data_IF_511483161714
#
_entry.id   IF_511483161714
#
_cell.length_a   1.000
_cell.length_b   1.000
_cell.length_c   1.000
_cell.angle_alpha   90.00
_cell.angle_beta   90.00
_cell.angle_gamma   90.00
#
_symmetry.space_group_name_H-M   'P 1'
#
loop_
_entity.id
_entity.type
_entity.pdbx_description
1 polymer ?
#
# COMPACT_ATOMS: atom_id res chain seq x y z
N UNK A 1 -2.44 11.87 8.60
CA UNK A 1 -1.91 11.79 6.78
C UNK A 1 -1.85 12.85 5.86
N UNK A 2 -2.87 13.63 6.26
CA UNK A 2 -2.76 14.89 5.21
C UNK A 2 -2.22 15.43 5.04
N UNK A 3 -0.95 15.85 6.24
CA UNK A 3 0.18 16.59 6.00
C UNK A 3 1.46 16.13 4.89
N UNK A 4 1.63 14.62 5.30
CA UNK A 4 2.57 14.06 4.36
C UNK A 4 2.28 14.57 2.78
N UNK A 5 0.70 13.86 2.62
CA UNK A 5 0.12 13.41 1.16
C UNK A 5 0.60 15.24 0.70
N UNK A 6 -0.01 16.39 1.10
CA UNK A 6 0.23 17.50 0.64
C UNK A 6 1.58 18.37 0.37
N UNK A 7 2.25 17.81 1.80
CA UNK A 7 3.42 17.87 0.97
C UNK A 7 4.14 17.25 -0.35
N UNK A 8 3.72 16.26 -0.41
CA UNK A 8 4.69 15.21 -1.37
C UNK A 8 4.07 15.51 -2.84
N UNK A 9 2.84 15.78 -2.62
CA UNK A 9 1.84 16.22 -3.79
C UNK A 9 2.33 17.82 -4.11
N UNK A 10 2.90 18.33 -3.58
CA UNK A 10 3.43 19.85 -3.73
C UNK A 10 4.78 19.24 -4.50
N UNK A 11 5.49 18.72 -4.03
CA UNK A 11 6.65 18.49 -4.46
C UNK A 11 7.00 17.49 -6.01
N UNK A 12 5.43 16.75 -6.02
CA UNK A 12 5.11 15.97 -7.41
C UNK A 12 5.21 17.71 -8.27
N UNK A 13 4.08 18.29 -8.30
CA UNK A 13 3.62 19.28 -8.78
C UNK A 13 4.96 20.08 -9.36
N UNK A 14 5.51 20.23 -8.37
CA UNK A 14 6.62 21.62 -8.81
C UNK A 14 7.62 20.00 -9.89
N UNK A 15 7.51 19.15 -9.63
CA UNK A 15 8.41 18.07 -10.25
C UNK A 15 7.73 18.03 -11.72
N UNK A 16 6.82 18.22 -11.66
CA UNK A 16 5.93 18.19 -13.19
C UNK A 16 6.24 19.47 -14.14
N UNK A 17 5.90 20.83 -13.25
CA UNK A 17 6.01 22.01 -13.85
C UNK A 17 7.46 22.44 -14.27
N UNK A 18 8.89 21.66 -13.57
CA UNK A 18 9.92 21.58 -13.77
C UNK A 18 10.45 21.15 -15.03
N UNK A 19 9.76 19.87 -15.41
CA UNK A 19 9.55 19.45 -16.34
C UNK A 19 10.72 17.94 -16.20
N UNK A 20 11.03 17.43 -14.97
CA UNK A 20 11.64 16.83 -14.27
C UNK A 20 11.00 14.49 -14.31
N UNK A 21 9.59 15.03 -15.18
CA UNK A 21 9.11 13.64 -15.28
C UNK A 21 9.77 12.85 -16.98
N UNK A 22 10.60 11.71 -16.61
CA UNK A 22 10.95 11.08 -17.58
C UNK A 22 10.49 9.72 -18.16
N UNK A 23 9.28 9.87 -17.13
CA UNK A 23 8.72 8.14 -16.61
C UNK A 23 8.59 8.01 -18.78
N UNK A 24 7.77 9.08 -19.22
CA UNK A 24 7.92 8.53 -20.44
C UNK A 24 8.24 7.57 -21.51
N UNK A 25 9.45 8.21 -21.51
CA UNK A 25 10.68 7.80 -22.03
C UNK A 25 10.90 6.52 -21.58
N UNK A 26 10.84 6.73 -20.56
CA UNK A 26 11.55 5.28 -19.86
C UNK A 26 10.85 4.55 -20.26
N UNK A 27 9.50 4.46 -19.84
CA UNK A 27 8.69 3.09 -20.21
C UNK A 27 8.81 2.83 -21.56
N UNK A 28 9.23 3.48 -22.19
CA UNK A 28 9.50 2.51 -23.66
C UNK A 28 10.81 1.77 -24.30
N UNK A 29 11.79 2.17 -23.07
CA UNK A 29 12.64 1.58 -22.83
C UNK A 29 12.45 0.54 -22.00
N UNK A 30 11.76 0.29 -21.10
CA UNK A 30 11.69 -0.82 -20.00
C UNK A 30 10.49 -1.66 -20.65
N UNK A 31 10.14 -1.32 -21.42
CA UNK A 31 8.67 -1.81 -22.77
C UNK A 31 7.27 -1.87 -21.36
N UNK A 32 7.06 -0.76 -20.73
CA UNK A 32 5.84 -0.75 -20.30
C UNK A 32 5.31 0.15 -20.42
N UNK A 33 4.97 0.78 -21.59
CA UNK A 33 4.37 1.73 -21.71
C UNK A 33 2.62 1.70 -21.52
N UNK A 34 2.05 1.06 -21.89
CA UNK A 34 0.74 0.99 -21.42
C UNK A 34 0.40 1.17 -20.11
N UNK A 35 1.35 1.22 -19.29
CA UNK A 35 1.49 1.12 -17.53
C UNK A 35 2.01 2.98 -16.72
N UNK A 36 3.49 1.99 -17.36
CA UNK A 36 3.91 3.59 -16.36
C UNK A 36 4.43 5.36 -17.54
N UNK A 37 3.91 4.90 -18.40
CA UNK A 37 4.01 5.84 -19.81
C UNK A 37 2.32 7.32 -19.05
N UNK A 38 1.80 6.32 -19.15
CA UNK A 38 0.51 7.27 -18.52
C UNK A 38 0.35 8.16 -17.59
N UNK A 39 1.28 7.76 -16.27
CA UNK A 39 1.41 8.97 -15.37
C UNK A 39 1.87 10.01 -15.39
N UNK A 40 1.20 10.70 -15.02
CA UNK A 40 1.47 12.40 -14.95
C UNK A 40 2.06 13.18 -16.37
N UNK A 41 1.30 12.54 -17.28
CA UNK A 41 1.51 13.05 -18.48
C UNK A 41 0.30 14.53 -18.93
N UNK A 42 -0.19 14.33 -17.66
CA UNK A 42 -1.13 16.30 -17.88
C UNK A 42 -0.18 17.66 -17.82
N UNK A 43 -1.50 18.35 -17.88
CA UNK A 43 -0.79 19.72 -17.09
C UNK A 43 -1.40 20.06 -15.74
N UNK A 44 -0.05 20.59 -15.24
CA UNK A 44 -0.53 20.36 -13.74
C UNK A 44 -1.01 21.52 -13.13
N UNK A 45 -2.19 21.23 -12.19
CA UNK A 45 -2.82 22.76 -11.88
C UNK A 45 -2.63 22.52 -10.31
N UNK A 46 -2.41 23.86 -9.64
CA UNK A 46 -2.30 24.18 -8.14
C UNK A 46 -3.45 23.93 -7.80
N UNK A 47 -4.38 24.52 -8.42
CA UNK A 47 -5.78 23.93 -7.41
C UNK A 47 -6.31 22.19 -7.63
N UNK A 48 -6.16 21.51 -8.49
CA UNK A 48 -6.42 19.82 -8.77
C UNK A 48 -5.65 19.46 -7.74
N UNK A 49 -4.42 19.51 -7.81
CA UNK A 49 -3.01 19.64 -6.61
C UNK A 49 -3.75 19.26 -5.40
N UNK A 50 -4.29 20.68 -4.96
CA UNK A 50 -4.89 20.64 -3.51
C UNK A 50 -6.22 20.23 -3.52
N UNK A 51 -6.88 19.77 -4.13
CA UNK A 51 -7.97 19.12 -4.14
C UNK A 51 -7.59 17.83 -4.16
N UNK A 52 -7.37 17.31 -4.71
CA UNK A 52 -6.64 15.80 -4.49
C UNK A 52 -5.74 15.33 -3.00
N UNK A 53 -5.23 16.37 -2.77
CA UNK A 53 -4.54 16.60 -1.45
C UNK A 53 -5.26 16.23 0.03
N UNK A 54 -6.32 17.07 0.26
CA UNK A 54 -6.82 17.55 0.76
C UNK A 54 -8.04 16.63 1.34
N UNK A 55 -8.70 16.13 0.39
CA UNK A 55 -10.22 15.55 0.26
C UNK A 55 -10.27 14.47 -0.54
N UNK A 56 -9.22 14.63 -1.88
CA UNK A 56 -10.00 13.93 -3.55
C UNK A 56 -9.39 12.58 -3.26
N UNK A 57 -8.13 12.30 -2.62
CA UNK A 57 -7.63 10.91 -2.31
C UNK A 57 -8.10 10.45 -1.25
N UNK A 58 -8.83 10.97 -0.10
CA UNK A 58 -9.71 10.01 1.22
C UNK A 58 -10.69 9.69 0.52
N UNK A 59 -11.81 10.45 -0.09
CA UNK A 59 -13.23 10.54 0.16
C UNK A 59 -13.53 9.83 -1.39
N UNK A 60 -12.89 9.67 -2.56
CA UNK A 60 -13.16 10.01 -4.17
C UNK A 60 -11.79 9.10 -4.71
N UNK A 61 -11.01 8.91 -3.38
CA UNK A 61 -9.71 7.77 -4.64
C UNK A 61 -9.00 8.62 -5.59
N UNK A 62 -9.04 9.67 -5.62
CA UNK A 62 -8.15 10.46 -6.58
C UNK A 62 -6.73 10.30 -6.77
N UNK A 63 -5.96 10.12 -7.35
CA UNK A 63 -4.46 9.49 -7.99
C UNK A 63 -3.73 10.67 -9.01
N UNK A 64 -4.24 11.14 -9.61
CA UNK A 64 -3.82 11.51 -10.94
C UNK A 64 -2.44 12.06 -10.49
N UNK A 65 -2.12 12.87 -9.50
CA UNK A 65 -0.64 13.62 -9.28
C UNK A 65 0.24 12.11 -8.50
N UNK A 66 -0.29 11.49 -7.52
CA UNK A 66 0.34 10.25 -6.94
C UNK A 66 -0.43 9.18 -7.12
N UNK A 67 0.12 8.09 -8.30
CA UNK A 67 -0.69 6.75 -8.41
C UNK A 67 -0.96 6.19 -7.83
N UNK A 68 -0.47 6.46 -6.50
CA UNK A 68 -0.15 5.11 -5.27
C UNK A 68 -1.53 5.62 -4.22
N UNK A 69 -1.91 6.77 -4.13
CA UNK A 69 -2.88 7.10 -3.61
C UNK A 69 -4.18 6.89 -3.20
N UNK A 70 -4.48 5.88 -4.69
CA UNK A 70 -5.97 5.50 -4.09
C UNK A 70 -6.21 4.23 -3.45
N UNK A 71 -5.24 3.81 -2.57
CA UNK A 71 -5.38 3.20 -1.50
C UNK A 71 -5.65 4.19 0.02
N UNK A 72 -5.46 4.84 -0.08
CA UNK A 72 -5.95 6.10 1.27
C UNK A 72 -7.13 6.29 1.32
N UNK A 73 -8.08 5.81 0.25
CA UNK A 73 -9.71 5.67 0.26
C UNK A 73 -10.01 4.63 0.68
N UNK A 74 -9.60 3.69 0.48
CA UNK A 74 -9.79 2.57 1.07
C UNK A 74 -9.86 2.11 2.80
N UNK A 75 -7.81 2.58 2.97
CA UNK A 75 -7.78 3.03 4.50
C UNK A 75 -8.76 3.50 5.41
N UNK A 76 -8.79 4.93 4.38
CA UNK A 76 -10.08 5.72 5.54
C UNK A 76 -10.80 5.82 5.41
N UNK A 77 -12.19 5.12 4.38
CA UNK A 77 -13.49 5.32 4.72
C UNK A 77 -13.49 3.54 5.28
N UNK A 78 -12.76 2.64 5.31
CA UNK A 78 -12.21 1.15 5.76
C UNK A 78 -12.59 1.65 7.32
N UNK A 79 -11.63 2.71 7.90
CA UNK A 79 -11.63 2.88 9.05
C UNK A 79 -13.07 3.05 9.71
N UNK A 80 -13.01 4.04 8.95
CA UNK A 80 -15.51 4.29 9.35
C UNK A 80 -16.04 3.29 9.29
N UNK A 81 -15.61 2.58 8.67
CA UNK A 81 -16.46 0.85 8.63
C UNK A 81 -16.70 0.34 10.15
N UNK A 82 -15.37 0.08 10.08
CA UNK A 82 -14.72 -0.56 11.44
C UNK A 82 -15.17 0.47 12.84
N UNK A 83 -14.95 1.16 12.79
CA UNK A 83 -15.78 2.44 13.94
C UNK A 83 -17.16 2.31 14.20
N UNK A 84 -17.94 2.39 12.82
CA UNK A 84 -19.67 1.95 12.98
C UNK A 84 -19.94 0.81 13.31
N UNK A 85 -18.97 -0.30 13.38
CA UNK A 85 -19.29 -1.71 12.75
C UNK A 85 -18.92 -2.32 14.81
N UNK A 86 -17.65 -1.47 15.56
CA UNK A 86 -17.65 -1.28 16.56
C UNK A 86 -18.85 -0.61 17.74
N UNK A 87 -19.32 0.40 17.10
CA UNK A 87 -20.76 1.16 17.57
C UNK A 87 -21.60 0.32 17.65
N UNK A 88 -21.93 -0.31 16.46
CA UNK A 88 -23.14 -1.02 16.14
C UNK A 88 -23.23 -2.11 16.48
N UNK A 89 -21.98 -3.02 17.01
CA UNK A 89 -22.09 -4.81 17.31
C UNK A 89 -21.10 -4.87 19.10
N UNK A 90 -20.74 -4.20 19.18
CA UNK A 90 -20.12 -3.93 20.33
C UNK A 90 -21.02 -4.55 21.73
N UNK A 91 -20.64 -5.63 22.30
CA UNK A 91 -20.95 -6.33 23.36
C UNK A 91 -22.43 -6.98 22.82
N UNK A 92 -23.15 -6.75 21.57
CA UNK A 92 -24.68 -6.70 20.87
C UNK A 92 -24.72 -8.28 20.79
N UNK A 93 -25.71 -9.28 20.86
CA UNK A 93 -26.27 -10.67 20.84
C UNK A 93 -26.54 -10.55 19.08
N UNK A 94 -27.00 -9.55 18.47
CA UNK A 94 -27.28 -9.56 17.15
C UNK A 94 -25.96 -9.57 16.09
N UNK A 95 -25.07 -9.55 16.83
CA UNK A 95 -23.68 -8.78 15.67
C UNK A 95 -23.83 -9.89 14.69
N UNK A 96 -23.66 -11.25 15.44
CA UNK A 96 -23.21 -11.86 13.93
C UNK A 96 -24.91 -11.91 12.55
N UNK A 97 -25.51 -11.42 12.66
CA UNK A 97 -26.32 -10.94 11.77
C UNK A 97 -26.03 -9.38 10.78
N UNK A 98 -25.54 -8.59 11.82
CA UNK A 98 -24.86 -7.58 11.30
C UNK A 98 -23.53 -7.75 10.24
N UNK A 99 -22.37 -8.57 10.75
CA UNK A 99 -21.49 -9.41 10.05
C UNK A 99 -21.99 -9.66 9.11
N UNK A 100 -22.92 -10.95 8.75
CA UNK A 100 -23.41 -11.33 7.73
C UNK A 100 -23.89 -10.58 6.51
N UNK A 101 -25.25 -9.30 6.70
CA UNK A 101 -25.18 -8.36 6.31
C UNK A 101 -24.30 -7.66 5.38
N UNK A 102 -23.22 -6.91 6.45
CA UNK A 102 -22.08 -6.25 6.02
C UNK A 102 -21.14 -7.18 4.73
N UNK A 103 -20.78 -8.29 5.06
CA UNK A 103 -20.16 -9.33 4.64
C UNK A 103 -20.82 -9.34 2.87
N UNK A 104 -21.96 -9.66 2.92
CA UNK A 104 -22.62 -9.41 1.46
C UNK A 104 -22.69 -8.20 0.99
N UNK A 105 -22.93 -6.90 1.79
CA UNK A 105 -22.59 -5.47 0.98
C UNK A 105 -21.22 -5.64 0.38
N UNK A 106 -20.45 -5.83 1.18
CA UNK A 106 -18.99 -5.65 0.65
C UNK A 106 -18.28 -6.74 -0.05
N UNK A 107 -18.97 -8.16 -0.50
CA UNK A 107 -18.26 -8.88 -0.80
C UNK A 107 -17.67 -8.68 -2.02
N UNK A 108 -18.21 -7.69 -3.42
CA UNK A 108 -16.90 -7.74 -4.43
C UNK A 108 -16.52 -5.85 -4.04
N UNK A 109 -16.18 -5.68 -3.22
CA UNK A 109 -15.40 -4.59 -3.15
C UNK A 109 -14.35 -4.76 -2.26
N UNK A 110 -13.17 -3.98 -2.07
CA UNK A 110 -11.99 -4.02 -1.28
C UNK A 110 -11.90 -3.94 0.01
N UNK A 111 -13.10 -3.20 0.65
CA UNK A 111 -12.95 -2.93 1.98
C UNK A 111 -13.85 -4.64 2.96
N UNK A 112 -13.80 -5.66 1.92
CA UNK A 112 -14.61 -6.92 2.67
C UNK A 112 -13.25 -7.32 2.89
N UNK A 113 -11.47 -7.41 3.04
CA UNK A 113 -10.31 -7.58 3.20
C UNK A 113 -10.45 -6.65 4.56
N UNK A 114 -10.94 -5.73 5.22
CA UNK A 114 -11.01 -4.68 6.36
C UNK A 114 -11.71 -5.22 7.63
N UNK A 115 -12.87 -5.54 7.00
CA UNK A 115 -14.04 -6.25 7.37
C UNK A 115 -13.97 -7.15 7.94
N UNK A 116 -13.35 -8.06 7.08
CA UNK A 116 -12.92 -9.34 7.85
C UNK A 116 -11.37 -9.45 8.67
N UNK A 117 -10.85 -8.45 8.65
CA UNK A 117 -9.52 -8.17 9.44
C UNK A 117 -10.24 -7.84 10.96
N UNK A 118 -11.20 -6.90 10.63
CA UNK A 118 -12.03 -6.48 11.91
C UNK A 118 -12.70 -7.45 12.55
N UNK A 119 -13.38 -8.31 12.14
CA UNK A 119 -13.91 -9.74 12.57
C UNK A 119 -13.16 -10.45 13.50
N UNK A 120 -12.05 -10.80 12.59
CA UNK A 120 -11.00 -11.47 12.75
C UNK A 120 -9.83 -10.90 14.14
N UNK A 121 -9.91 -9.62 14.53
CA UNK A 121 -9.44 -9.22 15.78
C UNK A 121 -10.51 -9.17 16.63
N UNK A 122 -11.57 -9.05 16.34
CA UNK A 122 -12.59 -8.47 17.87
C UNK A 122 -13.09 -9.50 18.41
N UNK A 123 -14.07 -10.77 17.27
CA UNK A 123 -15.08 -11.61 18.05
C UNK A 123 -14.41 -12.87 17.91
N UNK A 124 -13.15 -13.60 16.78
CA UNK A 124 -12.50 -14.73 16.69
C UNK A 124 -11.58 -15.15 18.19
N UNK A 125 -12.60 -15.88 18.85
CA UNK A 125 -11.49 -16.59 19.87
C UNK A 125 -10.26 -17.62 19.72
N UNK A 126 -9.81 -16.76 18.74
CA UNK A 126 -9.15 -18.44 17.67
C UNK A 126 -7.69 -18.64 18.62
N UNK A 127 -7.12 -18.00 19.00
CA UNK A 127 -6.24 -17.72 20.45
C UNK A 127 -6.53 -19.58 21.28
N UNK A 128 -7.50 -19.54 21.06
CA UNK A 128 -8.04 -21.00 22.03
C UNK A 128 -8.14 -22.07 21.16
N UNK A 129 -8.14 -21.80 20.03
CA UNK A 129 -8.38 -23.05 18.38
C UNK A 129 -6.94 -23.46 18.04
N UNK A 130 -6.11 -22.50 17.83
CA UNK A 130 -4.78 -22.50 16.72
C UNK A 130 -3.63 -22.40 17.51
N UNK A 131 -3.28 -22.20 18.18
CA UNK A 131 -2.46 -21.17 18.89
C UNK A 131 -1.62 -22.26 19.19
N UNK A 132 -1.98 -23.45 19.78
CA UNK A 132 -1.05 -24.32 20.36
C UNK A 132 -0.53 -25.14 18.81
N UNK A 133 -0.98 -25.66 17.71
CA UNK A 133 -0.58 -26.15 16.34
C UNK A 133 0.30 -25.57 15.64
N UNK A 134 1.83 -25.65 16.47
CA UNK A 134 2.95 -24.98 15.38
C UNK A 134 3.00 -25.69 13.61
N UNK A 135 2.50 -26.64 13.31
CA UNK A 135 2.67 -27.34 12.16
C UNK A 135 1.61 -26.20 11.76
N UNK A 136 0.46 -26.29 12.11
CA UNK A 136 -0.87 -25.30 11.24
C UNK A 136 -0.20 -23.76 10.88
N UNK A 137 0.24 -23.42 12.33
CA UNK A 137 0.34 -21.81 11.83
C UNK A 137 1.73 -22.09 10.50
N UNK A 138 2.75 -22.87 10.59
CA UNK A 138 3.47 -22.57 9.55
C UNK A 138 2.75 -22.95 8.17
N UNK A 139 1.93 -23.83 8.37
CA UNK A 139 1.14 -24.10 7.02
C UNK A 139 0.19 -23.17 6.80
N UNK A 140 -0.68 -22.19 7.46
CA UNK A 140 -1.00 -20.81 7.61
C UNK A 140 -0.45 -19.89 6.71
N UNK A 141 1.19 -19.70 6.94
CA UNK A 141 2.09 -18.93 6.88
C UNK A 141 2.24 -19.19 5.59
N UNK A 142 2.33 -20.44 5.68
CA UNK A 142 2.84 -20.89 3.45
C UNK A 142 1.84 -20.36 2.47
N UNK A 143 0.84 -20.77 2.85
CA UNK A 143 -0.55 -21.07 1.97
C UNK A 143 -1.02 -19.16 2.30
N UNK A 144 -0.65 -18.61 3.16
CA UNK A 144 -0.84 -17.55 3.17
C UNK A 144 0.06 -16.11 2.14
N UNK A 145 1.28 -16.76 2.30
CA UNK A 145 2.38 -16.47 1.50
C UNK A 145 1.90 -16.11 -0.19
N UNK A 146 1.76 -17.64 -0.25
CA UNK A 146 1.15 -18.28 -1.78
C UNK A 146 -0.18 -17.67 -2.55
N UNK A 147 -0.80 -17.38 -1.46
CA UNK A 147 -1.83 -16.47 -1.98
C UNK A 147 -1.93 -14.84 -2.10
N UNK A 148 -1.31 -14.61 -1.10
CA UNK A 148 -0.70 -12.78 -1.26
C UNK A 148 0.10 -12.56 -2.50
N UNK A 149 0.89 -13.46 -2.76
CA UNK A 149 2.17 -13.21 -3.99
C UNK A 149 0.96 -13.83 -5.90
N UNK A 150 0.08 -14.06 -5.45
CA UNK A 150 -0.71 -14.21 -6.70
C UNK A 150 -0.92 -13.07 -7.48
N UNK A 151 -0.51 -13.51 -8.96
CA UNK A 151 -0.30 -12.47 -9.83
C UNK A 151 -1.55 -11.00 -9.89
N UNK A 152 -1.13 -9.97 -9.76
CA UNK A 152 -2.74 -9.17 -9.95
C UNK A 152 -2.73 -8.77 -11.51
N UNK A 153 -1.99 -9.06 -12.58
CA UNK A 153 -2.18 -9.19 -14.14
C UNK A 153 -2.65 -10.60 -14.25
N UNK A 154 -3.46 -10.19 -15.19
CA UNK A 154 -4.18 -11.63 -16.39
C UNK A 154 -3.08 -12.00 -16.99
N UNK A 155 -1.93 -12.01 -17.03
CA UNK A 155 -1.32 -12.31 -18.21
C UNK A 155 0.00 -12.89 -17.52
N UNK A 156 0.53 -14.26 -18.04
CA UNK A 156 2.14 -14.46 -18.07
C UNK A 156 2.28 -15.25 -16.47
N UNK A 157 0.83 -15.97 -16.42
CA UNK A 157 1.39 -16.75 -15.16
C UNK A 157 1.01 -18.25 -15.24
N UNK A 158 0.44 -18.35 -16.34
CA UNK A 158 -0.04 -19.59 -17.14
C UNK A 158 0.94 -20.84 -17.01
N UNK A 159 2.35 -20.80 -16.58
CA UNK A 159 3.53 -21.22 -16.46
C UNK A 159 3.68 -21.23 -15.29
N UNK A 160 2.94 -20.86 -14.31
CA UNK A 160 3.53 -20.51 -12.88
C UNK A 160 2.66 -21.93 -12.07
N UNK A 161 3.18 -21.59 -11.04
CA UNK A 161 2.41 -22.20 -9.70
C UNK A 161 1.07 -21.75 -9.29
N UNK A 162 0.38 -20.33 -9.84
CA UNK A 162 -0.60 -19.94 -9.88
C UNK A 162 -1.71 -20.57 -11.32
N UNK A 163 -0.94 -21.06 -12.27
CA UNK A 163 -1.68 -21.23 -13.20
C UNK A 163 -3.02 -22.13 -13.24
N UNK A 164 -3.46 -22.72 -12.51
CA UNK A 164 -4.07 -23.79 -12.06
C UNK A 164 -5.42 -22.68 -11.33
N UNK A 165 -5.21 -21.71 -11.32
CA UNK A 165 -6.35 -21.19 -10.43
C UNK A 165 -6.74 -19.73 -11.46
N UNK A 166 -8.28 -19.61 -11.16
CA UNK A 166 -9.04 -18.58 -12.39
C UNK A 166 -8.60 -17.70 -11.95
N UNK A 167 -8.49 -16.81 -12.95
CA UNK A 167 -7.67 -15.04 -12.62
C UNK A 167 -8.96 -14.45 -12.07
N UNK A 168 -10.51 -14.53 -12.38
CA UNK A 168 -11.27 -13.82 -12.25
C UNK A 168 -11.48 -13.69 -10.58
N UNK A 169 -11.01 -14.77 -9.86
CA UNK A 169 -10.83 -14.58 -8.25
C UNK A 169 -9.89 -13.99 -7.54
N UNK A 170 -9.13 -13.07 -8.06
CA UNK A 170 -7.56 -12.68 -7.90
C UNK A 170 -7.80 -11.96 -6.14
N UNK A 171 -8.51 -11.42 -6.22
CA UNK A 171 -9.06 -10.26 -5.06
C UNK A 171 -9.38 -11.04 -3.72
N UNK A 172 -10.46 -12.34 -3.99
CA UNK A 172 -10.10 -13.21 -3.43
C UNK A 172 -9.29 -14.47 -2.56
N UNK A 173 -8.19 -14.31 -3.36
CA UNK A 173 -6.83 -14.82 -3.16
C UNK A 173 -5.78 -13.73 -2.14
N UNK A 174 -5.92 -12.71 -2.76
CA UNK A 174 -5.29 -11.78 -2.19
C UNK A 174 -5.73 -11.63 -0.77
N UNK A 175 -7.31 -11.53 -0.51
CA UNK A 175 -7.74 -11.81 1.00
C UNK A 175 -7.67 -12.58 1.86
N UNK A 176 -7.64 -13.83 1.32
CA UNK A 176 -7.08 -14.78 1.57
C UNK A 176 -6.28 -15.18 2.73
N UNK A 177 -5.52 -14.73 1.34
CA UNK A 177 -4.04 -14.40 1.40
C UNK A 177 -3.36 -14.51 2.80
N UNK A 178 -3.56 -13.23 3.22
CA UNK A 178 -3.59 -11.71 4.01
C UNK A 178 -3.95 -11.96 5.00
N UNK A 179 -5.25 -12.62 5.07
CA UNK A 179 -6.05 -13.36 6.53
C UNK A 179 -4.94 -14.53 7.25
N UNK A 180 -4.85 -15.23 6.30
CA UNK A 180 -3.82 -17.05 7.07
C UNK A 180 -2.56 -15.94 7.05
N UNK A 181 -2.10 -15.48 6.41
CA UNK A 181 -0.51 -14.75 6.58
C UNK A 181 -0.37 -13.82 8.24
N UNK A 182 -1.64 -13.19 8.13
CA UNK A 182 -1.95 -12.26 9.27
C UNK A 182 -1.85 -13.17 10.66
N UNK A 183 -2.66 -13.62 10.43
CA UNK A 183 -3.42 -15.25 11.25
C UNK A 183 -1.88 -15.84 12.04
N UNK A 184 -1.08 -16.34 10.84
CA UNK A 184 0.13 -17.09 11.57
C UNK A 184 1.11 -15.88 12.03
N UNK A 185 1.72 -14.86 11.15
CA UNK A 185 2.46 -14.00 11.82
C UNK A 185 1.81 -13.82 13.48
N UNK A 186 0.51 -13.53 13.85
CA UNK A 186 0.21 -13.12 15.68
C UNK A 186 0.60 -14.69 16.56
N UNK A 187 0.71 -15.51 15.58
CA UNK A 187 0.60 -16.68 16.50
C UNK A 187 2.29 -17.46 16.48
N UNK A 188 3.18 -17.21 15.42
CA UNK A 188 4.43 -17.77 15.38
C UNK A 188 5.62 -16.75 15.84
N UNK A 189 6.05 -16.80 17.27
CA UNK A 189 6.99 -16.57 17.94
C UNK A 189 8.28 -16.17 17.37
N UNK A 190 8.24 -17.17 16.63
CA UNK A 190 9.76 -16.85 15.76
C UNK A 190 9.87 -15.85 14.73
N UNK A 191 8.77 -15.60 14.18
CA UNK A 191 8.38 -14.24 12.89
C UNK A 191 8.12 -13.36 13.70
N UNK A 192 7.54 -13.12 14.63
CA UNK A 192 7.33 -11.80 15.52
C UNK A 192 8.35 -11.63 16.08
N UNK A 193 9.54 -12.59 16.28
CA UNK A 193 11.11 -12.19 16.88
C UNK A 193 11.86 -11.92 15.77
N UNK A 194 11.50 -12.32 14.40
CA UNK A 194 12.37 -11.79 13.57
C UNK A 194 11.87 -10.45 12.82
N UNK A 195 10.60 -10.22 12.84
CA UNK A 195 10.12 -8.78 12.50
C UNK A 195 9.79 -8.13 13.66
N UNK A 196 10.64 -8.01 15.13
CA UNK A 196 11.24 -7.65 15.93
C UNK A 196 12.45 -6.85 15.76
N UNK A 197 13.18 -7.39 14.97
CA UNK A 197 14.56 -6.73 14.90
C UNK A 197 14.48 -5.15 14.20
N UNK A 198 15.34 -4.30 14.83
CA UNK A 198 15.66 -2.74 14.61
C UNK A 198 16.00 -2.65 13.17
N UNK A 199 15.77 -3.05 12.39
CA UNK A 199 15.98 -2.73 10.65
C UNK A 199 14.10 -3.05 10.11
N UNK A 200 13.41 -3.85 10.76
CA UNK A 200 12.06 -4.28 10.35
C UNK A 200 11.22 -3.11 11.38
N UNK A 201 11.50 -3.05 12.28
CA UNK A 201 10.92 -2.00 13.45
C UNK A 201 11.33 -0.17 12.65
N UNK A 202 12.73 -0.11 12.15
CA UNK A 202 13.10 0.58 11.48
C UNK A 202 12.32 1.17 9.80
N UNK A 203 12.03 0.41 9.50
CA UNK A 203 10.95 0.03 8.07
C UNK A 203 9.82 0.30 7.97
N UNK A 204 9.39 -0.52 9.02
CA UNK A 204 7.82 0.03 9.65
C UNK A 204 7.56 0.93 9.94
N UNK A 205 8.63 2.26 11.16
CA UNK A 205 8.54 3.27 10.92
C UNK A 205 8.17 4.91 10.17
N UNK A 206 9.23 4.62 8.45
CA UNK A 206 9.32 5.09 7.38
C UNK A 206 8.41 4.32 6.47
N UNK A 207 7.46 3.16 6.27
CA UNK A 207 7.17 2.84 5.33
C UNK A 207 6.03 3.37 5.23
N UNK A 208 5.18 4.67 5.79
CA UNK A 208 4.12 5.71 5.28
C UNK A 208 4.72 6.74 4.29
N UNK A 209 4.99 7.11 4.64
CA UNK A 209 6.51 8.32 4.15
C UNK A 209 7.11 7.04 2.84
N UNK A 210 7.14 6.22 2.62
CA UNK A 210 8.22 5.69 2.25
C UNK A 210 7.51 4.76 0.34
N UNK A 211 6.04 4.95 1.30
CA UNK A 211 4.84 4.25 0.29
C UNK A 211 4.57 5.70 -0.74
N UNK A 212 4.74 7.01 -0.08
CA UNK A 212 4.06 8.20 -0.80
C UNK A 212 5.13 8.31 -1.61
N UNK A 213 6.32 8.38 -1.10
CA UNK A 213 7.73 9.24 -2.46
C UNK A 213 7.95 8.59 -3.20
N UNK A 214 8.24 6.96 -3.39
CA UNK A 214 8.93 6.05 -4.11
C UNK A 214 8.47 5.76 -5.42
N UNK A 215 7.30 6.52 -5.86
CA UNK A 215 6.74 6.50 -7.24
C UNK A 215 7.51 8.08 -7.80
N UNK A 216 7.52 8.92 -6.95
CA UNK A 216 7.91 10.33 -7.85
C UNK A 216 9.64 9.81 -7.80
N UNK A 217 10.46 9.56 -6.99
CA UNK A 217 11.90 8.79 -7.13
C UNK A 217 12.16 7.74 -8.20
N UNK A 218 11.23 7.12 -8.90
CA UNK A 218 11.14 6.28 -9.68
C UNK A 218 10.52 7.13 -11.16
N UNK A 219 10.29 7.77 -10.85
CA UNK A 219 9.41 8.55 -12.61
C UNK A 219 9.93 9.80 -12.43
N UNK A 220 11.04 10.35 -11.64
CA UNK A 220 11.98 11.37 -12.02
C UNK A 220 13.17 11.15 -12.19
N UNK A 221 13.79 10.79 -10.70
CA UNK A 221 15.76 10.60 -10.83
C UNK A 221 15.78 9.36 -11.66
N UNK A 222 14.94 7.66 -11.16
CA UNK A 222 14.78 6.97 -11.75
C UNK A 222 15.00 6.68 -13.18
N UNK A 223 13.97 7.03 -14.08
CA UNK A 223 13.71 7.37 -15.31
C UNK A 223 15.21 8.18 -15.91
N UNK A 224 15.42 9.44 -15.09
CA UNK A 224 16.56 10.24 -15.70
C UNK A 224 17.67 9.40 -15.60
N UNK A 225 17.90 8.51 -15.01
CA UNK A 225 19.12 7.55 -14.54
C UNK A 225 19.10 6.27 -15.65
N UNK A 226 18.44 6.03 -16.03
CA UNK A 226 17.81 4.76 -16.39
C UNK A 226 18.17 5.28 -18.30
N UNK A 227 17.46 6.11 -18.20
CA UNK A 227 17.76 6.87 -19.83
C UNK A 227 19.46 7.24 -20.29
N UNK A 228 19.42 8.00 -19.25
CA UNK A 228 21.58 8.91 -19.37
C UNK A 228 22.54 7.25 -19.25
N UNK A 229 21.99 6.48 -18.38
CA UNK A 229 23.40 4.87 -18.16
C UNK A 229 22.88 3.94 -18.60
N UNK A 230 21.96 3.62 -19.52
CA UNK A 230 21.73 2.78 -20.35
C UNK A 230 22.81 2.11 -21.11
N UNK A 231 22.79 3.11 -22.43
CA UNK A 231 24.05 3.65 -23.08
C UNK A 231 24.75 2.82 -22.88
N UNK A 232 25.39 3.32 -21.88
CA UNK A 232 27.07 3.32 -21.43
C UNK A 232 26.82 1.83 -20.71
N UNK A 233 26.54 1.35 -19.77
CA UNK A 233 26.47 0.03 -19.45
C UNK A 233 25.33 -1.12 -19.18
N UNK A 234 24.74 -0.87 -20.17
CA UNK A 234 23.54 -2.04 -20.92
C UNK A 234 22.46 -1.94 -19.98
N UNK A 235 21.45 -2.16 -20.69
CA UNK A 235 19.82 -2.21 -19.67
C UNK A 235 20.43 -3.47 -18.17
N UNK A 236 20.32 -4.51 -18.34
CA UNK A 236 20.93 -5.28 -16.79
C UNK A 236 21.52 -4.30 -15.50
N UNK A 237 22.54 -4.07 -15.89
CA UNK A 237 23.77 -3.38 -15.15
C UNK A 237 23.05 -2.25 -14.60
N UNK A 238 22.54 -1.50 -15.36
CA UNK A 238 21.73 -0.05 -15.13
C UNK A 238 20.47 -0.13 -14.48
N UNK A 239 19.44 -1.62 -14.80
CA UNK A 239 18.64 -1.20 -14.00
C UNK A 239 18.93 -2.11 -12.09
N UNK A 240 19.96 -2.67 -12.31
CA UNK A 240 20.67 -2.99 -10.70
C UNK A 240 21.04 -1.76 -9.85
N UNK A 241 21.99 -1.39 -10.52
CA UNK A 241 22.29 -0.12 -10.29
C UNK A 241 21.40 0.53 -9.75
N UNK A 242 19.91 0.97 -10.12
CA UNK A 242 18.85 2.42 -10.46
C UNK A 242 18.09 1.53 -9.38
N UNK A 243 17.78 0.90 -9.29
CA UNK A 243 17.44 -0.18 -7.94
C UNK A 243 18.22 0.12 -6.66
N UNK A 244 19.09 0.43 -6.50
CA UNK A 244 19.89 0.63 -5.37
C UNK A 244 19.99 2.24 -4.99
N UNK A 245 20.17 2.58 -6.09
CA UNK A 245 20.17 4.50 -5.75
C UNK A 245 18.90 4.99 -5.66
N UNK A 246 17.67 4.33 -6.34
CA UNK A 246 16.28 4.97 -5.87
C UNK A 246 15.93 4.35 -4.46
N UNK A 247 16.26 2.82 -3.92
CA UNK A 247 16.23 2.54 -2.76
C UNK A 247 17.04 3.44 -1.83
N UNK A 248 17.94 3.77 -1.96
CA UNK A 248 18.66 4.84 -0.85
C UNK A 248 17.94 5.85 -0.96
N UNK A 249 17.80 6.63 -2.36
CA UNK A 249 17.26 7.85 -2.28
C UNK A 249 15.56 7.98 -1.20
N UNK A 250 14.73 7.03 -2.09
CA UNK A 250 14.08 6.86 -1.09
C UNK A 250 13.75 7.03 0.22
N UNK A 251 14.66 6.06 0.83
CA UNK A 251 14.85 5.94 2.82
C UNK A 251 15.19 6.74 2.82
N UNK A 252 16.12 7.78 2.46
CA UNK A 252 16.91 8.79 2.80
C UNK A 252 15.68 10.03 2.61
N UNK A 253 14.97 10.08 1.62
CA UNK A 253 13.40 11.42 1.66
C UNK A 253 12.53 10.85 2.66
N UNK A 254 12.26 9.05 2.80
CA UNK A 254 11.17 9.32 3.63
C UNK A 254 11.59 8.81 5.09
N UNK A 255 12.93 9.03 5.55
CA UNK A 255 13.42 9.25 6.85
C UNK A 255 13.02 11.32 7.24
N UNK A 256 13.70 12.09 5.97
CA UNK A 256 13.58 13.30 6.50
C UNK A 256 11.52 14.16 6.43
N UNK A 257 11.06 13.19 5.78
CA UNK A 257 9.52 13.13 6.24
C UNK A 257 8.84 12.35 7.08
N UNK A 258 9.35 11.77 7.90
CA UNK A 258 9.00 10.80 9.10
C UNK A 258 9.74 12.10 10.15
N UNK A 259 10.96 12.78 10.17
CA UNK A 259 11.42 13.42 11.24
C UNK A 259 10.35 15.13 10.91
N UNK A 260 10.34 15.91 10.06
CA UNK A 260 9.65 17.01 9.49
C UNK A 260 8.37 17.44 9.23
N UNK A 261 7.78 15.96 8.49
CA UNK A 261 6.66 16.29 7.94
C UNK A 261 5.59 15.89 8.43
N UNK A 262 5.76 14.11 9.08
CA UNK A 262 4.80 13.45 9.98
C UNK A 262 4.12 14.46 11.12
N UNK A 263 5.06 14.89 11.93
CA UNK A 263 4.80 15.25 13.49
C UNK A 263 4.06 16.83 13.10
N UNK A 264 3.77 17.43 12.18
CA UNK A 264 2.87 18.34 11.63
C UNK A 264 1.32 18.23 11.90
N UNK A 265 1.12 16.32 11.08
CA UNK A 265 0.12 15.76 11.81
C UNK A 265 -0.55 16.09 13.36
N UNK A 266 0.53 15.41 14.67
CA UNK A 266 0.07 15.54 15.74
C UNK A 266 0.29 17.28 16.08
N UNK A 267 0.99 18.02 15.42
CA UNK A 267 0.26 19.45 16.25
C UNK A 267 -1.36 20.01 15.58
N UNK A 268 -1.50 19.88 14.44
CA UNK A 268 -2.67 20.32 13.55
C UNK A 268 -3.82 19.81 14.77
N UNK A 269 -3.64 18.30 15.08
CA UNK A 269 -4.69 17.80 15.97
C UNK A 269 -4.26 18.47 17.34
N UNK A 270 -3.71 18.65 18.09
CA UNK A 270 -3.18 19.41 19.05
C UNK A 270 -4.17 20.80 19.14
N UNK A 271 -3.72 21.47 18.31
CA UNK A 271 -4.90 23.37 18.07
C UNK A 271 -5.99 23.05 17.89
N UNK A 272 -6.87 22.01 17.46
CA UNK A 272 -7.93 21.62 17.11
C UNK A 272 -8.82 21.50 18.56
N UNK A 273 -7.83 20.36 19.37
CA UNK A 273 -8.21 20.01 20.97
C UNK A 273 -8.42 20.90 21.72
N UNK A 274 -8.03 22.05 21.33
CA UNK A 274 -7.93 23.32 22.17
C UNK A 274 -8.65 24.48 21.77
N UNK A 275 -9.94 24.13 20.96
CA UNK A 275 -11.07 25.04 20.93
C UNK A 275 -12.13 24.34 21.85
#
# INVERSE_FOLDING_TARGET
LMPTVLVINILIYLAMKLGLYQNTAAAVLAGSEEWFAGFNSFSPSFLSMLKESLYGCFLFGTNDYNGVLWTLQILFLGAYIDYALAALTGGRRFRWIVYAIVAVVLLRTDFLGIFLGYVMCTDWNWKQWLCGNRILNWLMFAVGLYFMCYPSAGFGYEGTLWGILPFVFVNYYHIFGVLCFVFAVLNLKSVQGFLSKKIFLYMGRISYSLYLIHFLVIATFGSWFLLTVEPLLGYNLTCLINLVLISVITVGLSELSVRYVEPLSGKLTALLDKQ
#
